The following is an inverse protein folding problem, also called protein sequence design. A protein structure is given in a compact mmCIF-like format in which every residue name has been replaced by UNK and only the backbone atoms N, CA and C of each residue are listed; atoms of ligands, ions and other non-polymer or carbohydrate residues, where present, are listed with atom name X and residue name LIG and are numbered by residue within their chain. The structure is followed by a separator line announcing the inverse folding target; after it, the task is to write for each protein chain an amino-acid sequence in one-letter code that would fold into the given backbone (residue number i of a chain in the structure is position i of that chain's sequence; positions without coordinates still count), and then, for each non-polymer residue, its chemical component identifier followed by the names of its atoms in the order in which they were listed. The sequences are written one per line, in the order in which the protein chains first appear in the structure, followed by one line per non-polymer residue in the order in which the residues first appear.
data_IF_577571545023
#
_entry.id   IF_577571545023
#
_cell.length_a   1.000
_cell.length_b   1.000
_cell.length_c   1.000
_cell.angle_alpha   90.00
_cell.angle_beta   90.00
_cell.angle_gamma   90.00
#
_symmetry.space_group_name_H-M   'P 1'
#
loop_
_entity.id
_entity.type
_entity.pdbx_description
1 polymer ?
#
# COMPACT_ATOMS: atom_id res chain seq x y z
N UNK A 1 14.89 1.23 5.27
CA UNK A 1 15.14 0.99 6.80
C UNK A 1 16.40 -0.14 6.95
N UNK A 2 17.30 0.39 7.85
CA UNK A 2 18.76 0.38 8.43
C UNK A 2 18.47 -1.27 9.10
N UNK A 3 18.96 -2.45 8.87
CA UNK A 3 18.95 -3.50 10.09
C UNK A 3 20.59 -3.99 10.33
N UNK A 4 21.22 -3.41 11.56
CA UNK A 4 22.07 -4.10 11.82
C UNK A 4 22.50 -5.37 12.97
N UNK A 5 23.33 -6.36 12.44
CA UNK A 5 23.52 -7.27 12.33
C UNK A 5 24.77 -7.35 13.49
N UNK A 6 24.87 -6.96 14.90
CA UNK A 6 26.17 -7.07 15.59
C UNK A 6 26.50 -8.83 15.90
N UNK A 7 27.95 -8.83 15.93
CA UNK A 7 29.14 -9.73 15.83
C UNK A 7 29.34 -10.18 17.00
N UNK A 8 29.64 -11.41 17.48
CA UNK A 8 30.58 -11.73 19.00
C UNK A 8 31.76 -11.30 18.89
N UNK A 9 32.46 -10.84 19.82
CA UNK A 9 33.65 -10.38 20.08
C UNK A 9 34.96 -11.62 19.25
N UNK A 10 36.05 -11.34 18.72
CA UNK A 10 36.74 -12.44 18.23
C UNK A 10 36.51 -13.55 17.04
N UNK A 11 35.06 -12.86 16.25
CA UNK A 11 34.87 -14.28 15.72
C UNK A 11 36.00 -14.28 14.31
N UNK A 12 36.04 -15.71 14.10
CA UNK A 12 36.80 -16.14 13.29
C UNK A 12 36.58 -15.40 12.01
N UNK A 13 37.32 -14.97 10.67
CA UNK A 13 36.98 -14.89 9.28
C UNK A 13 36.23 -15.48 8.97
N UNK A 14 36.78 -16.97 9.04
CA UNK A 14 35.95 -18.10 7.96
C UNK A 14 34.13 -18.14 8.35
N UNK A 15 34.68 -18.00 10.03
CA UNK A 15 32.49 -17.84 10.34
C UNK A 15 32.55 -16.32 9.84
N UNK A 16 32.41 -15.39 10.24
CA UNK A 16 32.40 -13.90 9.61
C UNK A 16 31.98 -14.09 7.76
N UNK A 17 33.08 -15.06 6.80
CA UNK A 17 32.54 -14.87 5.71
C UNK A 17 31.59 -15.89 5.60
N UNK A 18 30.89 -17.14 6.24
CA UNK A 18 30.11 -17.72 6.33
C UNK A 18 28.88 -16.96 6.13
N UNK A 19 28.68 -15.96 7.54
CA UNK A 19 27.84 -14.96 8.18
C UNK A 19 27.41 -14.29 6.52
N UNK A 20 28.18 -13.47 6.29
CA UNK A 20 28.26 -12.65 4.73
C UNK A 20 27.49 -13.24 4.17
N UNK A 21 28.15 -14.27 3.39
CA UNK A 21 27.77 -14.73 2.46
C UNK A 21 26.01 -15.50 2.42
N UNK A 22 25.60 -16.11 3.99
CA UNK A 22 23.95 -16.29 4.31
C UNK A 22 23.22 -15.18 4.12
N UNK A 23 23.89 -13.71 4.43
CA UNK A 23 23.17 -12.36 4.33
C UNK A 23 23.02 -11.99 3.32
N UNK A 24 24.13 -12.26 2.08
CA UNK A 24 24.46 -11.88 0.82
C UNK A 24 22.83 -12.72 -0.09
N UNK A 25 23.34 -13.75 0.11
CA UNK A 25 22.64 -15.10 -0.72
C UNK A 25 20.63 -14.53 -0.21
N UNK A 26 20.33 -13.67 1.05
CA UNK A 26 18.84 -13.53 1.15
C UNK A 26 18.35 -12.49 0.19
N UNK A 27 16.73 -13.22 -0.11
CA UNK A 27 16.34 -12.12 -1.50
C UNK A 27 15.60 -11.19 -0.41
N UNK A 28 15.62 -10.64 0.83
CA UNK A 28 15.37 -9.58 1.66
C UNK A 28 15.95 -8.39 1.77
N UNK A 29 17.62 -9.39 1.71
CA UNK A 29 18.57 -7.68 2.41
C UNK A 29 19.18 -7.17 0.61
N UNK A 30 19.60 -5.95 0.93
CA UNK A 30 20.33 -5.36 0.12
C UNK A 30 21.43 -4.63 0.54
N UNK A 31 22.56 -3.92 -0.24
CA UNK A 31 23.41 -3.70 0.49
C UNK A 31 23.94 -4.11 1.86
N UNK A 32 24.49 -5.37 1.61
CA UNK A 32 24.83 -5.90 2.89
C UNK A 32 26.32 -5.35 3.08
N UNK A 33 26.79 -4.81 4.19
CA UNK A 33 28.43 -3.69 4.30
C UNK A 33 28.94 -4.26 5.81
N UNK A 34 29.90 -4.77 5.84
CA UNK A 34 30.46 -4.67 6.71
C UNK A 34 31.08 -3.74 7.56
N UNK A 35 31.30 -3.55 8.72
CA UNK A 35 31.40 -2.45 9.46
C UNK A 35 32.57 -3.03 10.61
N UNK A 36 34.01 -2.80 10.83
CA UNK A 36 34.70 -2.98 11.58
C UNK A 36 34.37 -2.02 12.62
N UNK A 37 35.09 -2.76 14.24
CA UNK A 37 34.95 -2.05 15.45
C UNK A 37 35.12 -0.60 15.64
N UNK A 38 36.69 -0.38 14.38
CA UNK A 38 37.26 1.05 14.10
C UNK A 38 36.35 1.89 13.10
N UNK A 39 35.86 1.17 12.55
CA UNK A 39 34.93 2.13 11.62
C UNK A 39 33.66 2.61 12.37
N UNK A 40 33.14 1.29 13.32
CA UNK A 40 32.17 1.89 14.42
C UNK A 40 32.23 2.80 15.19
N UNK A 41 32.98 2.96 15.54
CA UNK A 41 34.12 4.06 16.39
C UNK A 41 33.76 5.41 15.80
N UNK A 42 34.42 5.11 14.72
CA UNK A 42 34.68 6.77 14.20
C UNK A 42 33.46 6.74 13.45
N UNK A 43 32.47 6.61 12.90
CA UNK A 43 31.14 7.21 12.92
C UNK A 43 30.47 6.97 13.84
N UNK A 44 30.67 7.01 15.32
CA UNK A 44 30.09 7.23 16.66
C UNK A 44 30.79 8.60 16.49
N UNK A 45 31.84 8.92 16.58
CA UNK A 45 32.61 10.11 17.01
C UNK A 45 32.09 11.07 16.02
N UNK A 46 31.80 10.85 14.94
CA UNK A 46 31.06 11.85 13.87
C UNK A 46 30.14 12.31 13.81
N UNK A 47 29.08 11.48 14.77
CA UNK A 47 27.62 11.50 14.43
C UNK A 47 27.15 12.32 16.19
N UNK A 48 28.24 11.88 17.31
CA UNK A 48 28.18 12.09 18.55
C UNK A 48 29.22 13.28 19.15
N UNK A 49 29.75 14.21 18.61
CA UNK A 49 31.06 15.17 18.76
C UNK A 49 30.71 15.06 20.32
N UNK A 50 30.17 15.47 21.07
CA UNK A 50 29.66 15.78 22.17
C UNK A 50 30.06 14.55 23.15
N UNK A 51 29.94 13.60 22.91
CA UNK A 51 29.88 12.48 23.70
C UNK A 51 31.83 11.84 23.42
N UNK A 52 32.58 12.91 23.00
CA UNK A 52 33.84 12.63 22.46
C UNK A 52 34.58 12.00 24.08
N UNK A 53 34.19 12.78 25.02
CA UNK A 53 35.53 12.82 26.02
C UNK A 53 34.98 11.60 26.95
N UNK A 54 33.75 10.93 26.94
CA UNK A 54 32.84 9.89 27.38
C UNK A 54 34.04 8.28 26.64
N UNK A 55 33.96 8.86 25.34
CA UNK A 55 34.80 7.34 24.98
C UNK A 55 36.79 7.43 25.23
N UNK A 56 37.10 8.39 25.53
CA UNK A 56 38.20 8.64 25.50
C UNK A 56 38.76 8.05 26.78
N UNK A 57 37.64 8.45 27.78
CA UNK A 57 38.08 7.53 28.88
C UNK A 57 37.97 6.12 28.94
N UNK A 58 37.85 5.52 27.82
CA UNK A 58 37.70 3.69 27.93
C UNK A 58 38.86 3.30 27.10
N UNK A 59 39.82 2.60 27.94
CA UNK A 59 40.57 2.22 27.31
C UNK A 59 40.57 1.03 26.03
N UNK A 60 39.15 0.31 26.10
CA UNK A 60 38.88 -0.60 25.14
C UNK A 60 37.85 0.22 24.65
N UNK A 61 37.80 -0.52 23.06
CA UNK A 61 36.66 -0.41 21.95
C UNK A 61 35.33 -0.97 22.22
N UNK A 62 34.32 -0.28 22.85
CA UNK A 62 33.35 -0.59 23.04
C UNK A 62 32.77 -1.22 22.09
N UNK A 63 32.53 -0.64 20.83
CA UNK A 63 31.62 -1.27 19.56
C UNK A 63 32.43 -2.32 19.20
N UNK A 64 31.40 -3.35 18.87
CA UNK A 64 31.00 -4.45 18.31
C UNK A 64 31.70 -4.65 16.57
N UNK A 65 32.37 -5.41 15.98
CA UNK A 65 31.91 -5.12 14.15
C UNK A 65 30.62 -5.92 13.76
N UNK A 66 29.92 -5.05 13.14
CA UNK A 66 28.81 -5.22 12.71
C UNK A 66 28.28 -5.58 11.20
N UNK A 67 27.48 -5.99 10.49
CA UNK A 67 26.70 -6.00 9.25
C UNK A 67 25.63 -5.15 9.20
N UNK A 68 25.86 -3.71 8.38
CA UNK A 68 25.00 -3.13 8.14
C UNK A 68 24.01 -3.60 7.04
N UNK A 69 23.05 -3.57 6.63
CA UNK A 69 22.26 -3.93 5.45
C UNK A 69 20.78 -2.78 5.71
N UNK A 70 20.15 -3.11 4.51
CA UNK A 70 18.55 -2.32 4.10
C UNK A 70 17.92 -3.75 3.85
N UNK A 71 16.63 -2.91 3.27
CA UNK A 71 15.16 -4.05 2.86
C UNK A 71 15.85 -3.93 1.62
N UNK A 72 15.21 -5.10 0.98
CA UNK A 72 15.33 -4.64 -0.41
C UNK A 72 14.33 -4.46 -1.26
N UNK A 73 13.03 -4.32 -0.52
CA UNK A 73 11.86 -3.73 -0.89
C UNK A 73 11.59 -3.14 0.48
N UNK A 74 10.46 -2.46 0.30
CA UNK A 74 9.84 -1.69 1.49
C UNK A 74 8.52 -1.98 1.46
N UNK A 75 8.12 -3.05 0.48
CA UNK A 75 7.00 -3.39 0.87
C UNK A 75 6.92 -4.94 1.57
N UNK A 76 7.87 -5.46 1.96
CA UNK A 76 7.85 -6.52 2.46
C UNK A 76 7.58 -6.48 3.84
N UNK A 77 5.83 -7.42 3.65
CA UNK A 77 5.86 -8.31 4.91
C UNK A 77 6.61 -7.46 6.33
N UNK A 78 6.01 -7.45 7.24
CA UNK A 78 6.84 -7.38 8.59
C UNK A 78 6.85 -8.25 9.47
N UNK A 79 5.92 -9.30 8.99
CA UNK A 79 6.13 -10.90 9.64
C UNK A 79 7.39 -11.75 9.13
N UNK A 80 7.51 -11.28 7.77
CA UNK A 80 8.38 -12.26 6.66
C UNK A 80 10.08 -11.54 7.24
N UNK A 81 10.17 -10.30 7.21
CA UNK A 81 11.35 -9.60 8.11
C UNK A 81 11.62 -10.05 9.83
N UNK A 82 10.81 -9.98 10.21
CA UNK A 82 10.51 -10.71 12.08
C UNK A 82 11.14 -12.43 11.95
N UNK A 83 10.37 -13.00 10.93
CA UNK A 83 10.81 -14.02 11.27
C UNK A 83 12.35 -14.59 10.55
N UNK A 84 12.73 -13.85 9.26
CA UNK A 84 14.16 -13.93 9.21
C UNK A 84 15.01 -13.08 10.03
N UNK A 85 14.86 -12.13 10.74
CA UNK A 85 15.48 -11.90 11.67
C UNK A 85 15.72 -12.46 13.06
N UNK A 86 14.56 -13.36 13.01
CA UNK A 86 14.52 -14.46 14.27
C UNK A 86 15.72 -15.38 13.52
N UNK A 87 15.52 -15.98 12.72
CA UNK A 87 16.21 -17.15 11.73
C UNK A 87 17.85 -16.27 12.45
N UNK A 88 18.44 -15.23 11.48
CA UNK A 88 19.49 -14.94 11.28
C UNK A 88 20.34 -14.75 12.79
N UNK A 89 19.08 -14.25 13.91
CA UNK A 89 19.57 -14.13 15.38
C UNK A 89 20.11 -15.39 16.04
N UNK A 90 19.55 -16.72 15.39
CA UNK A 90 19.99 -18.18 16.02
C UNK A 90 21.46 -18.78 15.30
N UNK A 91 22.18 -17.96 14.31
CA UNK A 91 23.06 -18.25 13.48
C UNK A 91 24.12 -18.09 15.07
N UNK A 92 25.20 -18.75 15.08
CA UNK A 92 26.49 -18.75 15.88
C UNK A 92 26.91 -17.73 15.22
N UNK A 93 27.81 -16.70 16.28
CA UNK A 93 28.41 -15.49 16.05
C UNK A 93 27.86 -14.04 15.68
N UNK A 94 26.23 -13.92 15.79
CA UNK A 94 25.07 -12.77 15.78
C UNK A 94 25.51 -13.04 17.63
N UNK A 95 25.64 -11.67 17.55
CA UNK A 95 25.72 -11.18 19.36
C UNK A 95 23.96 -10.31 19.23
N UNK A 96 23.77 -10.10 18.53
CA UNK A 96 22.22 -8.98 18.83
C UNK A 96 22.00 -8.40 17.54
N UNK A 97 20.64 -8.07 17.40
CA UNK A 97 20.34 -7.68 15.60
C UNK A 97 19.41 -6.32 16.37
N UNK A 98 20.27 -5.39 16.11
CA UNK A 98 19.25 -3.93 16.18
C UNK A 98 18.45 -3.75 14.74
N UNK A 99 16.68 -3.56 14.93
CA UNK A 99 16.15 -3.80 14.48
C UNK A 99 14.60 -3.34 15.25
N UNK A 100 14.23 -1.77 15.21
CA UNK A 100 13.07 -1.16 15.14
C UNK A 100 11.96 -1.77 15.15
N UNK A 101 11.49 -3.15 15.48
CA UNK A 101 10.19 -4.11 15.79
C UNK A 101 9.29 -3.04 15.88
N UNK A 102 9.06 -2.39 17.26
CA UNK A 102 8.07 -1.92 17.32
C UNK A 102 7.45 -0.89 16.70
N UNK A 103 8.25 0.14 16.21
CA UNK A 103 8.54 0.74 14.73
C UNK A 103 7.00 0.41 13.85
N UNK A 104 8.20 -0.60 13.40
CA UNK A 104 7.37 -1.79 12.60
C UNK A 104 6.26 -2.19 12.42
N UNK A 105 6.05 -2.82 13.87
CA UNK A 105 4.51 -3.24 14.03
C UNK A 105 3.67 -2.30 14.51
N UNK A 106 3.87 -0.76 14.27
CA UNK A 106 2.86 0.13 15.11
C UNK A 106 2.57 0.63 13.81
N UNK A 107 3.44 0.95 12.36
CA UNK A 107 3.35 1.20 11.63
C UNK A 107 2.41 0.38 10.13
N UNK A 108 2.62 -0.69 10.48
CA UNK A 108 1.74 -2.04 9.90
C UNK A 108 0.17 -1.76 10.63
N UNK A 109 0.16 -1.74 11.93
CA UNK A 109 -1.05 -1.80 12.73
C UNK A 109 -1.92 -0.41 12.20
N UNK A 110 -1.57 0.53 11.73
CA UNK A 110 -1.99 1.83 11.64
C UNK A 110 -2.43 2.02 10.04
N UNK A 111 -1.90 1.03 9.40
CA UNK A 111 -1.70 0.85 7.87
C UNK A 111 -2.91 0.11 7.50
N UNK A 112 -2.72 -1.16 8.53
CA UNK A 112 -4.02 -1.97 8.67
C UNK A 112 -5.31 -1.65 9.05
N UNK A 113 -5.38 -0.81 10.22
CA UNK A 113 -6.49 -0.08 10.36
C UNK A 113 -7.25 1.44 9.48
N UNK A 114 -5.81 2.16 8.43
CA UNK A 114 -5.92 3.03 7.62
C UNK A 114 -6.97 1.91 6.22
N UNK A 115 -6.60 1.03 5.95
CA UNK A 115 -6.91 -0.26 5.20
C UNK A 115 -8.59 -0.82 5.27
N UNK A 116 -8.43 -0.81 6.46
CA UNK A 116 -10.17 -1.18 6.82
C UNK A 116 -11.31 -0.36 7.22
N UNK A 117 -10.19 0.61 7.67
CA UNK A 117 -11.63 2.02 7.57
C UNK A 117 -12.12 2.39 5.98
N UNK A 118 -10.72 2.62 5.10
CA UNK A 118 -10.92 2.66 3.58
C UNK A 118 -11.98 2.01 3.17
N UNK A 119 -12.10 0.53 3.45
CA UNK A 119 -12.60 -0.29 2.61
C UNK A 119 -13.70 -0.44 3.33
N UNK A 120 -14.27 -0.28 4.36
CA UNK A 120 -15.39 -0.16 4.92
C UNK A 120 -15.99 1.56 4.53
N UNK A 121 -15.70 2.24 4.36
CA UNK A 121 -16.07 3.50 3.50
C UNK A 121 -16.83 3.61 2.34
N UNK A 122 -15.30 2.96 1.58
CA UNK A 122 -15.73 2.49 0.31
C UNK A 122 -16.70 1.35 -0.27
N UNK A 123 -17.01 0.28 0.83
CA UNK A 123 -18.21 -0.13 0.31
C UNK A 123 -19.71 0.56 1.02
N UNK A 124 -19.20 1.31 1.68
CA UNK A 124 -20.70 1.74 1.88
C UNK A 124 -20.91 2.89 0.88
N UNK A 125 -19.89 3.64 0.24
CA UNK A 125 -19.91 4.64 -1.26
C UNK A 125 -20.88 3.61 -2.50
N UNK A 126 -20.13 2.48 -2.31
CA UNK A 126 -20.62 1.93 -3.67
C UNK A 126 -22.33 0.73 -3.35
N UNK A 127 -22.47 1.28 -2.06
CA UNK A 127 -23.78 0.58 -1.65
C UNK A 127 -24.24 1.81 -2.47
N UNK A 128 -24.28 2.69 -1.77
CA UNK A 128 -25.08 4.20 -1.94
C UNK A 128 -25.12 4.90 -3.75
N UNK A 129 -24.20 4.52 -4.37
CA UNK A 129 -23.45 4.81 -5.82
C UNK A 129 -24.91 3.81 -6.57
N UNK A 130 -24.85 2.15 -6.08
CA UNK A 130 -25.44 1.33 -6.58
C UNK A 130 -27.33 1.93 -6.53
N UNK A 131 -27.79 2.35 -5.25
CA UNK A 131 -28.39 2.45 -4.87
C UNK A 131 -29.37 3.99 -5.84
N UNK A 132 -28.30 4.88 -5.55
CA UNK A 132 -28.52 6.34 -6.45
C UNK A 132 -28.52 5.73 -8.52
N UNK A 133 -27.85 4.99 -8.74
CA UNK A 133 -28.11 4.44 -10.40
C UNK A 133 -29.78 3.57 -10.51
N UNK A 134 -29.62 3.06 -9.49
CA UNK A 134 -30.68 1.78 -9.42
C UNK A 134 -32.20 3.11 -9.62
N UNK A 135 -32.44 4.09 -8.57
CA UNK A 135 -33.18 5.25 -8.45
C UNK A 135 -33.48 5.99 -10.00
N UNK A 136 -32.29 6.32 -10.06
CA UNK A 136 -32.49 7.24 -11.55
C UNK A 136 -32.81 6.37 -12.68
N UNK A 137 -32.11 4.95 -12.86
CA UNK A 137 -32.87 4.06 -14.21
C UNK A 137 -34.00 3.95 -13.51
N UNK A 138 -34.64 3.56 -12.66
CA UNK A 138 -36.24 3.61 -12.65
C UNK A 138 -37.15 4.69 -12.57
N UNK A 139 -36.57 5.87 -12.42
CA UNK A 139 -37.01 6.92 -13.12
C UNK A 139 -37.06 7.64 -14.53
N UNK A 140 -36.19 6.93 -15.19
CA UNK A 140 -36.05 7.36 -16.46
C UNK A 140 -36.72 6.01 -17.33
N UNK A 141 -37.17 4.86 -16.89
CA UNK A 141 -38.04 3.61 -17.49
C UNK A 141 -39.44 4.06 -16.76
N UNK A 142 -39.76 5.02 -16.11
CA UNK A 142 -41.06 5.32 -15.36
C UNK A 142 -41.29 6.27 -16.65
N UNK A 143 -40.06 7.34 -16.96
CA UNK A 143 -40.44 8.57 -17.64
C UNK A 143 -40.62 8.39 -19.13
N UNK A 144 -40.62 6.83 -19.76
CA UNK A 144 -40.44 6.03 -20.75
C UNK A 144 -41.49 4.97 -20.92
N UNK A 145 -42.40 4.98 -20.42
CA UNK A 145 -42.99 3.90 -20.07
C UNK A 145 -44.27 3.37 -21.36
N UNK A 146 -44.65 4.61 -22.15
CA UNK A 146 -45.55 4.89 -23.07
C UNK A 146 -44.74 4.50 -24.32
N UNK A 147 -43.16 4.56 -24.39
CA UNK A 147 -42.82 4.04 -25.75
C UNK A 147 -42.01 2.62 -25.74
N UNK A 148 -42.17 2.24 -24.59
CA UNK A 148 -42.19 0.71 -23.55
C UNK A 148 -43.88 -0.20 -23.61
N UNK A 149 -44.35 0.27 -23.74
CA UNK A 149 -45.75 -0.26 -24.53
C UNK A 149 -45.55 -0.13 -26.03
N UNK A 150 -45.39 0.55 -26.75
CA UNK A 150 -45.46 0.36 -27.60
C UNK A 150 -44.52 -0.41 -28.65
N UNK A 151 -43.23 -0.54 -27.95
CA UNK A 151 -42.26 -1.57 -28.40
C UNK A 151 -42.38 -2.90 -27.77
N UNK A 152 -43.26 -2.89 -27.16
CA UNK A 152 -44.00 -4.06 -26.64
C UNK A 152 -45.76 -4.90 -27.16
N UNK A 153 -46.08 -3.56 -28.18
CA UNK A 153 -47.40 -4.00 -29.37
C UNK A 153 -46.64 -4.52 -30.71
N UNK A 154 -45.65 -3.85 -30.95
CA UNK A 154 -44.50 -4.47 -31.74
C UNK A 154 -44.25 -5.71 -31.90
N UNK A 155 -44.43 -6.46 -30.40
CA UNK A 155 -43.29 -7.81 -30.48
C UNK A 155 -41.78 -7.58 -30.13
N UNK A 156 -41.63 -6.35 -29.71
CA UNK A 156 -40.14 -6.59 -29.21
C UNK A 156 -39.81 -7.21 -28.33
N UNK A 157 -38.70 -7.73 -28.28
CA UNK A 157 -38.11 -8.36 -27.42
C UNK A 157 -37.77 -7.87 -25.71
N UNK A 158 -37.67 -8.42 -24.67
CA UNK A 158 -37.74 -7.88 -23.59
C UNK A 158 -36.20 -7.43 -23.40
N UNK A 159 -35.28 -8.06 -24.24
CA UNK A 159 -33.91 -7.65 -23.94
C UNK A 159 -33.43 -6.44 -24.53
N UNK A 160 -34.51 -6.11 -25.70
CA UNK A 160 -34.39 -5.01 -27.21
C UNK A 160 -34.86 -3.69 -25.67
N UNK A 161 -36.16 -3.74 -24.87
CA UNK A 161 -35.98 -2.83 -24.11
C UNK A 161 -35.35 -2.12 -23.22
N UNK A 162 -34.23 -4.07 -22.82
CA UNK A 162 -33.69 -3.27 -21.31
C UNK A 162 -32.47 -3.18 -22.02
N UNK A 163 -32.03 -3.35 -23.08
CA UNK A 163 -30.30 -2.45 -23.45
C UNK A 163 -30.38 -1.00 -23.44
N UNK A 164 -31.00 0.20 -23.71
CA UNK A 164 -30.59 1.33 -23.43
C UNK A 164 -30.61 1.68 -22.09
N UNK A 165 -31.43 1.10 -21.28
CA UNK A 165 -31.22 1.62 -19.64
C UNK A 165 -29.74 0.98 -18.90
N UNK A 166 -29.77 -0.55 -19.40
CA UNK A 166 -28.26 -0.67 -19.15
C UNK A 166 -27.08 -0.39 -19.43
N UNK A 167 -27.27 0.29 -20.86
CA UNK A 167 -26.23 1.56 -21.65
C UNK A 167 -26.33 2.57 -20.30
N UNK A 168 -27.11 2.82 -19.94
CA UNK A 168 -27.37 4.71 -19.22
C UNK A 168 -26.61 4.11 -18.13
N UNK A 169 -26.94 3.28 -17.38
CA UNK A 169 -26.35 2.55 -15.92
C UNK A 169 -24.97 2.51 -16.11
N UNK A 170 -24.19 1.39 -17.45
CA UNK A 170 -22.65 1.42 -17.95
C UNK A 170 -22.18 3.18 -17.47
N UNK A 171 -22.26 4.02 -18.53
CA UNK A 171 -21.90 5.22 -19.20
C UNK A 171 -22.20 5.86 -17.56
N UNK A 172 -23.07 5.92 -16.88
CA UNK A 172 -23.14 6.65 -15.39
C UNK A 172 -21.68 6.37 -14.80
N UNK A 173 -21.94 4.55 -14.66
CA UNK A 173 -20.22 4.02 -13.85
C UNK A 173 -19.41 4.70 -14.45
N UNK A 174 -18.97 4.72 -15.89
CA UNK A 174 -17.63 5.24 -16.37
C UNK A 174 -17.23 6.29 -16.35
N UNK A 175 -18.58 7.18 -16.35
CA UNK A 175 -18.27 9.09 -16.56
C UNK A 175 -17.55 9.08 -14.84
N UNK A 176 -18.62 8.36 -13.54
CA UNK A 176 -18.32 8.09 -12.75
C UNK A 176 -16.58 8.08 -12.34
N UNK A 177 -16.02 7.09 -12.48
CA UNK A 177 -14.98 6.30 -12.54
C UNK A 177 -13.88 7.31 -12.92
N UNK A 178 -14.28 7.90 -14.44
CA UNK A 178 -12.88 8.71 -14.93
C UNK A 178 -13.12 10.16 -14.53
N UNK A 179 -14.25 10.61 -13.76
CA UNK A 179 -14.07 12.18 -13.00
C UNK A 179 -13.62 11.65 -11.67
N UNK A 180 -13.96 10.47 -10.54
CA UNK A 180 -12.99 10.28 -9.62
C UNK A 180 -11.45 10.19 -10.12
N UNK A 181 -11.18 9.51 -11.18
CA UNK A 181 -9.79 9.14 -11.28
C UNK A 181 -9.13 10.60 -11.58
N UNK A 182 -9.71 11.28 -12.23
CA UNK A 182 -9.32 12.85 -12.52
C UNK A 182 -9.05 13.18 -10.91
N UNK A 183 -9.95 13.31 -10.41
CA UNK A 183 -9.92 14.30 -8.62
C UNK A 183 -8.83 13.51 -8.09
N UNK A 184 -8.70 12.38 -8.49
CA UNK A 184 -7.48 11.55 -7.59
C UNK A 184 -6.18 12.01 -7.81
N UNK A 185 -5.88 12.23 -9.26
CA UNK A 185 -5.02 13.19 -10.40
C UNK A 185 -4.67 13.87 -9.20
N UNK A 186 -5.01 14.88 -9.27
CA UNK A 186 -5.42 16.29 -9.08
C UNK A 186 -4.70 15.96 -7.40
N UNK A 187 -5.56 15.26 -6.68
CA UNK A 187 -4.80 15.37 -5.29
C UNK A 187 -3.83 15.22 -5.45
N UNK A 188 -3.47 13.66 -5.59
CA UNK A 188 -1.96 13.77 -5.92
C UNK A 188 -0.76 14.88 -6.26
N UNK A 189 -1.44 15.11 -7.27
CA UNK A 189 -0.57 16.80 -7.59
C UNK A 189 -0.57 17.78 -6.97
N UNK A 190 -1.75 18.07 -5.98
CA UNK A 190 -1.48 19.40 -5.79
C UNK A 190 -1.50 19.32 -3.96
N UNK A 191 -1.83 18.21 -3.53
CA UNK A 191 -2.15 18.12 -1.92
C UNK A 191 -0.19 18.27 -1.55
N UNK A 192 0.15 17.73 -2.10
CA UNK A 192 2.15 17.56 -1.64
C UNK A 192 2.53 19.24 -1.76
N UNK A 193 2.06 20.31 -2.81
CA UNK A 193 2.17 21.60 -2.93
C UNK A 193 1.99 22.22 -1.97
N UNK A 194 0.79 22.50 -1.30
CA UNK A 194 -0.22 23.02 -0.07
C UNK A 194 0.53 22.88 0.71
N UNK A 195 1.07 21.37 1.12
CA UNK A 195 1.08 21.08 2.75
C UNK A 195 2.72 20.70 2.80
N UNK A 196 3.23 20.93 1.99
CA UNK A 196 4.60 20.54 1.66
C UNK A 196 6.07 21.25 2.73
N UNK A 197 5.76 22.38 3.21
CA UNK A 197 6.23 22.92 4.47
C UNK A 197 6.13 22.84 5.65
N UNK A 198 5.19 22.24 6.10
CA UNK A 198 4.35 21.61 7.59
C UNK A 198 4.39 20.40 7.53
N UNK A 199 4.58 19.56 6.59
CA UNK A 199 4.47 17.72 6.32
C UNK A 199 5.93 17.34 6.89
N UNK A 200 7.27 17.92 6.52
CA UNK A 200 8.30 17.27 6.71
C UNK A 200 8.82 15.92 6.81
N UNK A 201 8.53 15.31 7.75
CA UNK A 201 8.73 13.88 7.82
C UNK A 201 7.73 12.87 7.45
N UNK A 202 6.39 13.37 7.43
CA UNK A 202 5.51 12.86 6.95
C UNK A 202 5.21 12.51 5.37
N UNK A 203 6.03 13.76 4.79
CA UNK A 203 5.86 13.15 2.95
C UNK A 203 6.81 12.14 2.63
N UNK A 204 7.66 11.82 3.05
CA UNK A 204 8.51 10.76 2.86
C UNK A 204 7.57 8.76 3.62
N UNK A 205 6.28 9.40 4.75
CA UNK A 205 5.79 8.56 5.12
C UNK A 205 4.79 7.84 4.11
N UNK A 206 3.99 9.36 3.62
CA UNK A 206 2.79 8.95 3.04
C UNK A 206 3.36 9.60 1.13
N UNK A 207 4.38 8.29 0.94
CA UNK A 207 4.28 8.20 -0.33
C UNK A 207 3.42 8.33 -1.84
N UNK A 208 2.91 8.85 -1.90
CA UNK A 208 1.54 9.44 -2.87
C UNK A 208 2.28 8.96 -4.77
N UNK A 209 2.26 7.55 -4.31
CA UNK A 209 1.98 6.64 -5.16
C UNK A 209 1.05 6.74 -6.48
N UNK A 210 1.27 7.20 -7.76
CA UNK A 210 0.67 7.19 -9.08
C UNK A 210 0.00 5.67 -9.03
N UNK A 211 -1.17 5.25 -9.52
CA UNK A 211 -2.28 4.60 -9.94
C UNK A 211 -1.09 3.42 -10.92
N UNK A 212 -1.01 2.55 -10.94
CA UNK A 212 -0.68 1.69 -12.19
C UNK A 212 -1.63 1.79 -13.26
N UNK A 213 -1.20 1.79 -14.40
CA UNK A 213 -2.45 1.52 -15.93
C UNK A 213 -3.21 0.36 -15.23
N UNK A 214 -3.03 -0.58 -14.37
CA UNK A 214 -3.57 -1.65 -14.78
C UNK A 214 -4.85 -1.57 -13.39
N UNK A 215 -4.49 -0.37 -12.27
CA UNK A 215 -5.81 -0.13 -11.66
C UNK A 215 -6.29 0.83 -11.97
N UNK A 216 -6.02 1.34 -13.25
CA UNK A 216 -6.97 2.99 -13.50
C UNK A 216 -8.21 1.67 -14.20
N UNK A 217 -7.67 0.71 -15.10
CA UNK A 217 -8.57 0.06 -15.82
C UNK A 217 -9.30 -0.54 -14.45
N UNK A 218 -8.93 -1.58 -13.60
CA UNK A 218 -9.97 -1.71 -12.83
C UNK A 218 -10.74 -0.67 -11.88
N UNK A 219 -10.41 0.03 -11.83
CA UNK A 219 -10.98 1.60 -10.98
C UNK A 219 -12.41 1.61 -11.95
N UNK A 220 -12.49 1.62 -13.60
CA UNK A 220 -13.41 2.08 -14.51
C UNK A 220 -14.25 0.73 -14.81
N UNK A 221 -13.35 -0.69 -14.64
CA UNK A 221 -14.15 -1.27 -14.83
C UNK A 221 -15.48 -1.88 -13.63
N UNK A 222 -14.76 -1.47 -12.31
CA UNK A 222 -15.44 -1.59 -11.81
C UNK A 222 -16.50 -0.58 -10.91
N UNK A 223 -16.59 0.65 -11.79
CA UNK A 223 -17.18 1.44 -12.18
C UNK A 223 -18.47 1.11 -13.47
N UNK A 224 -17.70 0.29 -13.79
CA UNK A 224 -19.31 -0.15 -15.16
C UNK A 224 -19.59 -1.10 -14.88
N UNK A 225 -19.19 -1.97 -13.85
CA UNK A 225 -19.86 -3.21 -12.70
C UNK A 225 -20.85 -3.03 -12.08
N UNK A 226 -20.77 -1.95 -11.64
CA UNK A 226 -21.67 -1.16 -10.49
C UNK A 226 -22.97 -0.78 -11.21
N UNK A 227 -22.35 0.44 -12.54
CA UNK A 227 -23.53 0.67 -12.75
C UNK A 227 -24.66 -0.31 -13.75
N UNK A 228 -23.80 -1.10 -14.28
CA UNK A 228 -24.45 -2.51 -14.81
C UNK A 228 -25.72 -3.10 -13.68
N UNK A 229 -25.02 -3.62 -12.24
CA UNK A 229 -25.76 -4.19 -11.44
C UNK A 229 -26.87 -3.21 -11.26
N UNK A 230 -26.27 -1.28 -10.54
CA UNK A 230 -27.84 -0.91 -10.74
C UNK A 230 -28.80 -1.05 -11.31
N UNK A 231 -28.78 -0.67 -12.81
CA UNK A 231 -29.19 -0.82 -14.23
C UNK A 231 -30.41 -1.94 -13.57
N UNK A 232 -29.63 -3.22 -13.98
CA UNK A 232 -30.26 -4.46 -13.73
C UNK A 232 -31.28 -4.64 -12.60
N UNK A 233 -30.47 -4.47 -11.04
CA UNK A 233 -32.19 -4.28 -10.58
C UNK A 233 -32.64 -3.41 -10.30
N UNK A 234 -33.04 -2.32 -11.08
CA UNK A 234 -33.99 -1.63 -11.25
C UNK A 234 -35.19 -1.66 -12.08
N UNK A 235 -34.11 -2.44 -13.25
CA UNK A 235 -35.17 -3.66 -14.36
C UNK A 235 -36.11 -4.06 -13.92
N UNK A 236 -35.86 -5.09 -13.04
CA UNK A 236 -35.74 -6.37 -12.84
C UNK A 236 -37.37 -6.16 -11.60
N UNK A 237 -37.40 -5.32 -11.38
CA UNK A 237 -38.26 -4.99 -10.37
C UNK A 237 -39.42 -4.26 -11.11
N UNK A 238 -39.52 -3.61 -12.10
CA UNK A 238 -40.28 -2.76 -12.58
C UNK A 238 -40.97 -3.82 -13.94
N UNK A 239 -40.21 -4.77 -14.51
CA UNK A 239 -40.92 -5.34 -15.55
C UNK A 239 -41.59 -6.86 -14.90
N UNK A 240 -41.73 -7.14 -13.64
CA UNK A 240 -42.23 -8.43 -13.03
C UNK A 240 -44.18 -7.94 -12.52
N UNK A 241 -44.39 -6.89 -13.74
CA UNK A 241 -45.72 -6.49 -13.69
C UNK A 241 -46.01 -6.40 -15.24
#
# INVERSE_FOLDING_TARGET
MLIVFFLEKDLPETKRSLIEENLKKSSLLKDVQFVSSEQALEKFQQNFPELQGIIDNININPFPSSFETTLRDENISSVKILVFIQEISRLEGIEDVQFNKDWVEKMESLSRLAKAVGFFLGGILILASFFIISNVIRLNVFARKGEIEIFRLVGATNIFIRIPFLMEGMILGVLGALISLVFLFLLINFFPLYLGTSLGALNELINFRYLSIIQIFLFIAAGVIIGLLGSISSIARFLKV
#
